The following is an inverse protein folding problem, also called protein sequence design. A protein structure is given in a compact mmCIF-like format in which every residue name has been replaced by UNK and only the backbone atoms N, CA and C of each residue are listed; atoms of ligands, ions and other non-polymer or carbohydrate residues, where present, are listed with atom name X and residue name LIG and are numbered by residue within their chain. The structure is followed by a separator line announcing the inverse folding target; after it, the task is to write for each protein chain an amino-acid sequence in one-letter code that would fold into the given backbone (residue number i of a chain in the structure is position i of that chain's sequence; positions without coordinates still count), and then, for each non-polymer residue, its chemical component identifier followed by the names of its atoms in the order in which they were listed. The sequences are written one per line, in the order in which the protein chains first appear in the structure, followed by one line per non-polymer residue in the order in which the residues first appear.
data_IF_999384360227
#
_entry.id   IF_999384360227
#
_cell.length_a   1.000
_cell.length_b   1.000
_cell.length_c   1.000
_cell.angle_alpha   90.00
_cell.angle_beta   90.00
_cell.angle_gamma   90.00
#
_symmetry.space_group_name_H-M   'P 1'
#
loop_
_entity.id
_entity.type
_entity.pdbx_description
1 polymer ?
#
# COMPACT_ATOMS: atom_id res chain seq x y z
N UNK A 1 22.18 -21.02 5.79
CA UNK A 1 21.43 -19.88 5.93
C UNK A 1 20.40 -20.08 6.80
N UNK A 2 20.04 -19.18 7.92
CA UNK A 2 18.80 -19.23 8.86
C UNK A 2 17.79 -17.82 8.82
N UNK A 3 16.53 -18.50 8.08
CA UNK A 3 15.85 -17.59 8.69
C UNK A 3 15.01 -17.07 9.94
N UNK A 4 15.07 -16.14 10.63
CA UNK A 4 14.53 -16.38 12.01
C UNK A 4 13.12 -14.89 12.02
N UNK A 5 12.19 -15.01 12.59
CA UNK A 5 11.43 -14.17 13.26
C UNK A 5 11.91 -13.43 14.32
N UNK A 6 12.49 -12.26 14.25
CA UNK A 6 12.69 -11.59 15.39
C UNK A 6 11.31 -11.05 16.60
N UNK A 7 10.46 -10.67 15.24
CA UNK A 7 9.02 -9.84 16.04
C UNK A 7 8.13 -10.70 14.57
N UNK A 8 6.54 -10.47 14.80
CA UNK A 8 5.35 -10.58 13.55
C UNK A 8 6.06 -9.45 12.57
N UNK A 9 6.09 -9.46 11.49
CA UNK A 9 7.02 -8.12 10.31
C UNK A 9 8.15 -8.03 10.64
N UNK A 10 9.23 -8.47 11.22
CA UNK A 10 10.64 -8.88 10.70
C UNK A 10 11.42 -10.04 10.09
N UNK A 11 11.75 -9.83 9.00
CA UNK A 11 12.22 -11.36 8.03
C UNK A 11 13.74 -10.63 8.10
N UNK A 12 14.62 -11.28 8.05
CA UNK A 12 16.00 -11.37 7.95
C UNK A 12 16.59 -12.65 7.56
N UNK A 13 17.35 -12.63 6.71
CA UNK A 13 18.29 -13.14 5.82
C UNK A 13 19.97 -13.11 6.49
N UNK A 14 20.85 -14.04 7.30
CA UNK A 14 21.82 -14.11 7.34
C UNK A 14 22.90 -14.96 6.70
N UNK A 15 23.53 -14.11 5.64
CA UNK A 15 24.38 -15.11 5.44
C UNK A 15 26.04 -14.99 6.09
N UNK A 16 26.11 -16.44 7.11
CA UNK A 16 28.22 -15.81 7.27
C UNK A 16 28.85 -16.83 6.50
N UNK A 17 29.85 -16.51 6.61
CA UNK A 17 31.39 -17.35 6.03
C UNK A 17 31.93 -18.17 7.04
N UNK A 18 32.53 -19.01 6.35
CA UNK A 18 33.17 -20.24 7.02
C UNK A 18 33.80 -19.74 8.78
N UNK A 19 34.36 -18.13 8.80
CA UNK A 19 34.77 -17.81 10.08
C UNK A 19 33.73 -17.40 10.82
N UNK A 20 32.47 -17.50 10.51
CA UNK A 20 30.92 -17.32 11.17
C UNK A 20 31.30 -15.52 11.55
N UNK A 21 31.89 -14.88 10.05
CA UNK A 21 31.43 -13.40 10.14
C UNK A 21 30.52 -13.28 9.22
N UNK A 22 29.26 -12.26 9.31
CA UNK A 22 28.54 -11.81 8.67
C UNK A 22 29.03 -10.81 7.89
N UNK A 23 28.49 -11.57 6.36
CA UNK A 23 29.09 -10.84 5.50
C UNK A 23 27.52 -10.39 4.61
N UNK A 24 26.44 -10.73 4.88
CA UNK A 24 25.28 -10.32 4.22
C UNK A 24 24.23 -10.27 4.63
N UNK A 25 23.36 -9.36 4.97
CA UNK A 25 22.54 -9.12 5.79
C UNK A 25 21.04 -8.51 4.99
N UNK A 26 19.71 -9.66 4.24
CA UNK A 26 18.65 -8.34 3.84
C UNK A 26 17.57 -8.36 5.01
N UNK A 27 17.52 -7.10 5.20
CA UNK A 27 16.28 -6.31 5.81
C UNK A 27 14.98 -5.82 5.32
N UNK A 28 13.53 -6.61 5.85
CA UNK A 28 12.83 -6.78 5.02
C UNK A 28 11.62 -6.35 6.40
N UNK A 29 11.48 -5.36 6.77
CA UNK A 29 10.72 -4.57 8.18
C UNK A 29 9.64 -4.33 7.10
N UNK A 30 8.17 -4.57 7.81
CA UNK A 30 6.81 -4.27 7.03
C UNK A 30 6.54 -2.42 7.72
N UNK A 31 5.61 -2.01 7.80
CA UNK A 31 5.65 -0.78 8.25
C UNK A 31 5.02 -0.76 10.17
N UNK A 32 5.44 0.25 10.51
CA UNK A 32 4.76 -0.10 12.13
C UNK A 32 3.84 1.80 11.91
N UNK A 33 2.43 1.29 11.68
CA UNK A 33 1.18 1.67 11.71
C UNK A 33 1.74 3.18 12.50
N UNK A 34 1.01 4.52 11.70
CA UNK A 34 1.60 5.69 12.69
C UNK A 34 2.75 6.08 13.15
N UNK A 35 3.60 5.64 13.22
CA UNK A 35 5.14 5.75 13.52
C UNK A 35 5.94 5.76 12.29
N UNK A 36 6.67 4.58 11.43
CA UNK A 36 7.89 4.27 10.50
C UNK A 36 7.39 3.69 9.15
N UNK A 37 7.60 3.91 8.11
CA UNK A 37 7.33 3.41 7.19
C UNK A 37 8.30 2.19 6.60
N UNK A 38 8.12 1.39 6.18
CA UNK A 38 9.03 0.03 5.57
C UNK A 38 10.05 0.74 5.22
N UNK A 39 10.07 1.81 4.61
CA UNK A 39 11.59 2.39 4.65
C UNK A 39 12.58 3.01 5.21
N UNK A 40 11.23 3.86 6.18
CA UNK A 40 12.17 4.09 7.53
C UNK A 40 13.11 3.36 8.33
N UNK A 41 11.93 2.11 8.66
CA UNK A 41 12.35 0.85 9.45
C UNK A 41 13.51 0.45 8.72
N UNK A 42 13.43 0.00 7.93
CA UNK A 42 14.60 -0.23 6.97
C UNK A 42 16.27 0.22 6.69
N UNK A 43 16.13 1.30 7.05
CA UNK A 43 17.35 2.54 6.73
C UNK A 43 17.79 2.68 7.86
N UNK A 44 17.11 2.57 8.90
CA UNK A 44 17.63 2.53 10.96
C UNK A 44 17.96 1.05 11.09
N UNK A 45 17.17 -0.09 10.66
CA UNK A 45 17.94 -1.44 10.72
C UNK A 45 19.30 -1.50 9.98
N UNK A 46 19.86 -0.85 8.54
CA UNK A 46 20.45 -1.01 7.76
C UNK A 46 21.60 -0.03 8.23
N UNK A 47 21.43 1.10 9.34
CA UNK A 47 22.31 1.59 9.24
C UNK A 47 23.21 1.05 10.98
N UNK A 48 22.23 0.32 11.85
CA UNK A 48 22.09 -0.40 13.03
C UNK A 48 23.32 -1.77 12.65
N UNK A 49 23.13 -2.40 11.54
CA UNK A 49 23.98 -3.60 11.15
C UNK A 49 25.04 -2.83 10.42
N UNK A 50 25.07 -1.37 10.00
CA UNK A 50 26.34 -1.20 9.68
C UNK A 50 27.75 -1.17 10.53
N UNK A 51 26.85 -0.33 11.50
CA UNK A 51 27.56 0.12 12.71
C UNK A 51 28.21 -1.05 13.55
N UNK A 52 27.33 -1.85 13.92
CA UNK A 52 28.11 -3.27 14.20
C UNK A 52 28.59 -3.95 13.26
N UNK A 53 29.07 -4.16 12.02
CA UNK A 53 29.07 -4.71 11.44
C UNK A 53 29.76 -4.34 10.10
N UNK A 54 30.35 -3.31 9.85
CA UNK A 54 31.21 -2.66 9.17
C UNK A 54 30.99 -3.20 7.60
N UNK A 55 31.62 -4.66 7.69
CA UNK A 55 32.24 -5.37 6.29
C UNK A 55 30.81 -5.80 5.89
N UNK A 56 29.81 -6.39 6.26
CA UNK A 56 28.29 -6.58 6.07
C UNK A 56 28.05 -5.74 4.97
N UNK A 57 27.18 -6.43 3.74
CA UNK A 57 26.55 -6.03 2.89
C UNK A 57 25.36 -6.17 3.37
N UNK A 58 24.43 -4.84 3.75
CA UNK A 58 23.57 -4.70 4.59
C UNK A 58 22.13 -4.43 3.29
N UNK A 59 21.12 -5.11 3.26
CA UNK A 59 20.34 -4.58 1.81
C UNK A 59 18.78 -4.49 2.70
N UNK A 60 18.66 -3.27 3.04
CA UNK A 60 17.09 -3.28 3.13
C UNK A 60 16.30 -3.45 1.83
N UNK A 61 15.14 -3.77 1.99
CA UNK A 61 13.95 -4.06 1.13
C UNK A 61 12.71 -3.48 1.47
N UNK A 62 12.10 -2.62 0.82
CA UNK A 62 10.96 -2.16 1.10
C UNK A 62 9.72 -2.56 1.03
N UNK A 63 8.63 -3.60 1.96
CA UNK A 63 7.93 -4.28 1.56
C UNK A 63 6.03 -3.65 2.19
N UNK A 64 5.53 -3.83 1.50
CA UNK A 64 4.12 -4.10 1.52
C UNK A 64 2.94 -5.18 1.58
N UNK A 65 1.75 -4.98 2.57
CA UNK A 65 1.26 -6.01 2.42
C UNK A 65 -0.26 -5.62 1.78
N UNK A 66 -0.31 -4.86 1.19
CA UNK A 66 -1.63 -4.49 0.29
C UNK A 66 -2.06 -3.09 0.94
N UNK A 67 -1.38 -2.88 1.76
CA UNK A 67 -1.89 -1.09 2.86
C UNK A 67 -1.03 -0.10 2.55
N UNK A 68 -0.89 0.27 3.72
CA UNK A 68 -0.45 1.90 3.18
C UNK A 68 1.62 1.36 3.13
N UNK A 69 1.94 2.10 2.00
CA UNK A 69 3.17 2.26 1.47
C UNK A 69 3.80 1.44 0.50
N UNK A 70 2.22 0.40 0.14
CA UNK A 70 2.39 -0.40 -1.03
C UNK A 70 2.51 0.07 -2.61
N UNK A 71 2.20 1.95 -2.86
CA UNK A 71 2.01 2.80 -3.62
C UNK A 71 3.49 3.29 -3.67
N UNK A 72 4.30 3.59 -2.92
CA UNK A 72 5.86 3.97 -2.51
C UNK A 72 6.40 2.88 -2.63
N UNK A 73 6.30 1.65 -2.41
CA UNK A 73 7.26 0.47 -2.99
C UNK A 73 7.31 0.34 -4.60
N UNK A 74 6.05 0.69 -4.92
CA UNK A 74 6.35 0.96 -6.43
C UNK A 74 7.07 2.05 -7.21
N UNK A 75 6.96 2.93 -6.56
CA UNK A 75 7.64 3.98 -6.74
C UNK A 75 9.15 4.18 -6.34
N UNK A 76 9.49 3.45 -5.51
CA UNK A 76 11.19 2.92 -5.57
C UNK A 76 11.60 2.38 -6.76
N UNK A 77 10.78 1.31 -7.09
CA UNK A 77 10.81 0.62 -8.59
C UNK A 77 10.74 1.53 -9.73
N UNK A 78 10.79 2.67 -10.05
CA UNK A 78 10.52 3.37 -11.00
C UNK A 78 9.03 3.67 -11.63
N UNK A 79 8.59 3.48 -10.50
CA UNK A 79 6.72 3.53 -10.99
C UNK A 79 6.11 5.48 -11.14
N UNK A 80 5.68 5.80 -11.94
CA UNK A 80 5.35 6.90 -12.20
C UNK A 80 4.00 7.51 -10.61
N UNK A 81 4.21 8.50 -10.12
CA UNK A 81 3.06 8.83 -9.27
C UNK A 81 1.97 9.44 -10.51
N UNK A 82 0.67 9.20 -9.97
CA UNK A 82 -0.29 9.98 -10.61
C UNK A 82 -1.61 10.44 -9.93
N UNK A 83 -1.66 11.36 -9.91
CA UNK A 83 -2.75 11.88 -8.99
C UNK A 83 -3.76 12.62 -9.86
N UNK A 84 -5.16 12.29 -9.24
CA UNK A 84 -6.33 12.38 -9.83
C UNK A 84 -7.55 12.79 -8.89
N UNK A 85 -8.32 13.92 -8.80
CA UNK A 85 -9.29 14.24 -8.17
C UNK A 85 -10.83 13.15 -8.03
N UNK A 86 -10.80 13.00 -7.12
CA UNK A 86 -12.36 11.60 -6.75
C UNK A 86 -12.66 12.10 -5.54
N UNK A 87 -13.93 11.33 -4.77
CA UNK A 87 -14.36 11.68 -3.91
C UNK A 87 -13.56 10.84 -2.69
N UNK A 88 -14.09 11.30 -1.95
CA UNK A 88 -13.72 10.84 -0.69
C UNK A 88 -14.53 9.37 0.14
N UNK A 89 -14.25 9.46 1.28
CA UNK A 89 -15.19 8.10 1.84
C UNK A 89 -16.88 8.84 2.30
N UNK A 90 -16.60 10.14 2.40
CA UNK A 90 -17.42 10.25 2.99
C UNK A 90 -18.32 11.52 2.26
N UNK A 91 -17.90 11.31 0.45
CA UNK A 91 -18.63 12.25 -0.77
C UNK A 91 -17.74 13.59 -0.75
N UNK A 92 -16.57 14.02 0.18
CA UNK A 92 -16.09 15.30 0.38
C UNK A 92 -14.93 15.31 -1.18
N UNK A 93 -14.63 16.44 -1.99
CA UNK A 93 -13.47 16.32 -3.00
C UNK A 93 -12.24 16.03 -2.50
N UNK A 94 -11.76 14.98 -3.22
CA UNK A 94 -9.98 14.76 -2.83
C UNK A 94 -9.33 14.38 -3.43
N UNK A 95 -7.91 14.49 -3.61
CA UNK A 95 -6.62 14.51 -4.38
C UNK A 95 -5.84 13.40 -4.03
N UNK A 96 -5.90 12.07 -4.85
CA UNK A 96 -5.88 10.45 -4.67
C UNK A 96 -4.42 10.46 -5.34
N UNK A 97 -3.80 9.55 -5.19
CA UNK A 97 -2.91 9.32 -6.50
C UNK A 97 -2.49 7.50 -6.28
N UNK A 98 -1.91 7.09 -7.15
CA UNK A 98 -1.62 5.72 -7.83
C UNK A 98 -0.44 6.07 -8.16
N UNK A 99 0.22 4.53 -8.07
CA UNK A 99 1.58 4.27 -8.91
C UNK A 99 1.37 3.62 -9.82
N UNK A 100 1.80 4.38 -11.13
CA UNK A 100 1.73 3.16 -12.58
C UNK A 100 3.35 3.13 -12.94
N UNK A 101 3.27 2.08 -13.16
CA UNK A 101 4.18 0.89 -13.68
C UNK A 101 3.86 0.57 -15.03
N UNK A 102 4.28 0.85 -16.56
CA UNK A 102 3.94 0.58 -17.81
C UNK A 102 2.83 0.76 -17.85
N UNK A 103 1.81 -0.36 -17.94
CA UNK A 103 0.51 -0.63 -18.46
C UNK A 103 0.07 -0.95 -16.62
N UNK A 104 0.39 -1.00 -15.65
CA UNK A 104 -0.33 -1.29 -14.45
C UNK A 104 0.22 -0.57 -13.90
N UNK A 105 -1.73 -0.27 -13.24
CA UNK A 105 -2.09 0.60 -11.84
C UNK A 105 -1.95 -0.22 -10.96
N UNK A 106 -1.21 0.70 -9.97
CA UNK A 106 -0.84 0.02 -8.71
C UNK A 106 -2.04 1.22 -7.30
N UNK A 107 -2.94 0.66 -6.58
CA UNK A 107 -3.87 1.56 -6.35
C UNK A 107 -4.12 1.32 -5.09
N UNK A 108 -3.47 2.04 -3.55
CA UNK A 108 -4.71 1.45 -2.29
C UNK A 108 -5.71 2.37 -1.90
N UNK A 109 -6.67 0.73 -1.64
CA UNK A 109 -7.96 1.74 -1.14
C UNK A 109 -8.26 2.59 -0.52
N UNK A 110 -6.87 2.26 0.57
CA UNK A 110 -6.57 3.97 1.51
C UNK A 110 -6.70 5.25 0.86
N UNK A 111 -6.12 5.20 0.06
CA UNK A 111 -6.21 6.42 -0.98
C UNK A 111 -6.84 7.21 -1.32
N UNK A 112 -7.94 7.04 -1.13
CA UNK A 112 -9.30 6.83 -1.33
C UNK A 112 -10.48 6.57 -0.12
N UNK A 113 -10.40 5.67 0.35
CA UNK A 113 -11.39 5.51 1.22
C UNK A 113 -10.96 4.47 2.30
N UNK A 114 -9.39 5.46 2.91
CA UNK A 114 -8.58 5.11 3.99
C UNK A 114 -8.93 5.31 5.63
N UNK A 115 -8.62 4.55 6.41
CA UNK A 115 -8.71 4.66 8.40
C UNK A 115 -8.50 6.48 8.63
N UNK A 116 -7.54 6.79 7.60
CA UNK A 116 -6.76 8.38 8.25
C UNK A 116 -7.99 9.30 7.81
N UNK A 117 -8.72 8.87 6.56
CA UNK A 117 -9.55 10.08 5.78
C UNK A 117 -10.89 9.87 7.15
N UNK A 118 -10.78 9.28 7.87
CA UNK A 118 -12.28 8.92 8.78
C UNK A 118 -11.99 9.49 9.97
N UNK A 119 -10.92 10.63 10.00
CA UNK A 119 -10.23 10.81 11.32
C UNK A 119 -11.67 11.71 11.79
N UNK A 120 -12.49 11.61 13.16
CA UNK A 120 -13.43 11.90 13.74
C UNK A 120 -15.05 12.09 13.05
N UNK A 121 -15.24 10.91 12.41
CA UNK A 121 -16.35 10.30 11.38
C UNK A 121 -16.10 8.47 11.07
N UNK A 122 -15.76 7.89 12.46
CA UNK A 122 -15.93 6.75 11.89
C UNK A 122 -17.19 5.93 12.04
N UNK A 123 -17.62 6.03 10.80
CA UNK A 123 -18.88 5.69 10.37
C UNK A 123 -19.09 4.72 9.40
N UNK A 124 -18.60 2.96 9.29
CA UNK A 124 -18.28 2.37 8.56
C UNK A 124 -19.69 2.03 7.48
N UNK A 125 -21.05 2.59 7.94
CA UNK A 125 -22.37 2.59 7.66
C UNK A 125 -22.09 3.64 6.17
N UNK A 126 -21.32 4.94 5.85
CA UNK A 126 -21.72 5.08 5.22
C UNK A 126 -20.84 6.09 4.77
N UNK A 127 -19.34 5.51 5.19
CA UNK A 127 -17.82 5.22 4.01
C UNK A 127 -18.32 4.62 2.51
N UNK A 128 -18.04 4.71 2.02
CA UNK A 128 -18.30 4.43 0.69
C UNK A 128 -16.49 4.48 -0.18
N UNK A 129 -16.35 3.26 -1.01
CA UNK A 129 -15.48 2.95 -1.59
C UNK A 129 -15.15 3.89 -3.48
N UNK A 130 -16.42 4.68 -2.95
CA UNK A 130 -16.85 5.57 -4.93
C UNK A 130 -15.44 5.99 -5.30
N UNK A 131 -14.69 6.63 -4.81
CA UNK A 131 -13.50 7.04 -5.43
C UNK A 131 -12.54 6.37 -5.35
N UNK A 132 -12.12 5.05 -5.15
CA UNK A 132 -11.48 4.09 -5.34
C UNK A 132 -11.96 3.80 -7.15
N UNK A 133 -12.81 3.54 -7.71
CA UNK A 133 -13.37 3.11 -8.21
C UNK A 133 -13.35 4.48 -9.03
N UNK A 134 -13.07 5.44 -8.72
CA UNK A 134 -12.78 7.15 -9.75
C UNK A 134 -11.47 6.64 -10.18
N UNK A 135 -10.63 6.04 -9.20
CA UNK A 135 -8.90 5.87 -9.45
C UNK A 135 -9.29 5.17 -10.49
N UNK A 136 -9.69 4.00 -10.53
CA UNK A 136 -9.82 2.85 -11.16
C UNK A 136 -10.07 3.39 -12.96
N UNK A 137 -11.10 4.08 -13.28
CA UNK A 137 -11.93 4.58 -13.98
C UNK A 137 -10.50 5.35 -14.60
N UNK A 138 -10.09 6.06 -13.98
CA UNK A 138 -8.50 7.38 -14.46
C UNK A 138 -7.85 6.84 -14.95
N UNK A 139 -7.43 5.59 -13.73
CA UNK A 139 -6.10 4.70 -14.51
C UNK A 139 -6.45 4.22 -16.10
N UNK A 140 -7.62 3.94 -16.15
CA UNK A 140 -8.12 2.75 -17.31
C UNK A 140 -7.51 3.91 -18.70
N UNK A 141 -8.64 5.27 -18.42
CA UNK A 141 -8.54 6.46 -19.36
C UNK A 141 -7.19 6.49 -19.78
N UNK A 142 -5.97 6.56 -18.75
CA UNK A 142 -4.41 6.84 -18.80
C UNK A 142 -4.02 5.51 -19.57
N UNK A 143 -4.62 4.71 -20.08
CA UNK A 143 -4.17 3.54 -20.78
C UNK A 143 -3.77 2.41 -19.48
N UNK A 144 -4.24 2.47 -18.17
CA UNK A 144 -3.88 1.13 -17.56
C UNK A 144 -4.32 -0.06 -18.47
N UNK A 145 -3.31 -1.02 -18.48
CA UNK A 145 -4.83 -2.47 -18.35
C UNK A 145 -4.93 -3.26 -17.37
N UNK A 146 -4.10 -3.15 -16.69
CA UNK A 146 -3.49 -3.81 -15.04
C UNK A 146 -3.98 -3.21 -14.13
N UNK A 147 -4.68 -3.23 -13.09
CA UNK A 147 -4.97 -3.09 -11.55
C UNK A 147 -4.86 -3.80 -10.54
N UNK A 148 -3.52 -3.60 -9.75
CA UNK A 148 -3.21 -3.98 -8.55
C UNK A 148 -4.24 -2.93 -7.55
N UNK A 149 -4.74 -3.58 -7.33
CA UNK A 149 -5.84 -3.22 -5.90
C UNK A 149 -5.15 -3.48 -4.20
N UNK A 150 -4.48 -2.79 -3.60
CA UNK A 150 -4.07 -3.14 -2.40
C UNK A 150 -5.30 -2.54 -1.02
N UNK A 151 -5.74 -3.57 -0.83
CA UNK A 151 -7.17 -3.36 0.07
C UNK A 151 -6.82 -3.34 1.76
N UNK A 152 -5.93 -2.81 2.12
CA UNK A 152 -5.27 -2.39 3.50
C UNK A 152 -5.73 -1.10 3.97
N UNK A 153 -6.32 -1.08 5.28
CA UNK A 153 -6.47 0.45 5.54
C UNK A 153 -7.15 1.08 5.24
N UNK A 154 -8.77 0.49 4.99
CA UNK A 154 -9.89 1.11 4.59
C UNK A 154 -10.94 1.10 5.38
N UNK A 155 -11.55 2.74 5.93
CA UNK A 155 -12.75 2.70 6.67
C UNK A 155 -13.67 2.34 6.06
N UNK A 156 -13.86 1.82 4.88
CA UNK A 156 -15.53 1.20 4.74
C UNK A 156 -15.62 -0.17 4.91
N UNK A 157 -17.17 -0.11 4.57
CA UNK A 157 -17.68 -1.52 4.85
C UNK A 157 -18.65 -1.64 3.64
N UNK A 158 -18.94 -1.14 3.24
CA UNK A 158 -19.84 -1.22 1.66
C UNK A 158 -19.37 -2.52 0.74
N UNK A 159 -18.47 -2.98 1.06
CA UNK A 159 -18.22 -4.99 -0.15
C UNK A 159 -18.01 -4.75 -1.32
N UNK A 160 -17.40 -3.11 -2.01
CA UNK A 160 -16.94 -2.62 -2.78
C UNK A 160 -18.39 -1.95 -3.47
N UNK A 161 -19.68 -1.46 -3.50
CA UNK A 161 -20.55 -1.12 -3.78
C UNK A 161 -20.22 0.05 -4.90
N UNK A 162 -19.50 1.02 -3.98
CA UNK A 162 -19.32 2.15 -4.01
C UNK A 162 -18.00 2.32 -5.28
N UNK A 163 -17.46 1.64 -5.27
CA UNK A 163 -16.50 0.99 -6.46
C UNK A 163 -17.11 0.41 -7.51
N UNK A 164 -17.25 -0.26 -7.47
CA UNK A 164 -18.58 -0.76 -9.30
C UNK A 164 -19.70 0.59 -9.22
N UNK A 165 -20.26 1.15 -8.16
CA UNK A 165 -20.96 2.17 -8.87
C UNK A 165 -20.16 3.28 -9.77
N UNK A 166 -18.93 3.64 -9.42
CA UNK A 166 -18.14 4.80 -9.99
C UNK A 166 -17.48 4.34 -11.44
N UNK A 167 -17.50 2.90 -11.73
CA UNK A 167 -17.41 2.19 -12.88
C UNK A 167 -18.65 1.82 -13.28
N UNK A 168 -19.95 1.96 -13.32
CA UNK A 168 -21.10 2.36 -13.99
C UNK A 168 -21.93 0.81 -13.57
N UNK A 169 -21.36 0.09 -12.65
CA UNK A 169 -22.36 -0.65 -12.02
C UNK A 169 -23.69 -0.53 -11.65
N UNK A 170 -24.84 -0.76 -11.56
CA UNK A 170 -25.78 -0.56 -11.32
C UNK A 170 -26.62 -1.75 -10.44
N UNK A 171 -26.68 -1.20 -8.95
CA UNK A 171 -27.25 -2.12 -7.96
C UNK A 171 -28.93 -1.62 -7.60
N UNK A 172 -29.82 -2.61 -8.28
CA UNK A 172 -31.02 -2.75 -8.20
C UNK A 172 -31.86 -3.64 -6.49
N UNK A 173 -32.89 -3.12 -6.38
CA UNK A 173 -33.65 -3.64 -5.57
C UNK A 173 -34.49 -4.27 -6.24
N UNK A 174 -35.74 -5.62 -5.66
CA UNK A 174 -36.81 -6.28 -6.12
C UNK A 174 -37.83 -4.58 -6.73
N UNK A 175 -37.41 -3.87 -5.82
CA UNK A 175 -38.40 -2.84 -6.00
C UNK A 175 -38.60 -1.88 -7.39
N UNK A 176 -37.08 -1.88 -7.60
CA UNK A 176 -36.47 -0.91 -8.64
C UNK A 176 -36.79 -1.56 -10.23
N UNK A 177 -37.23 -3.16 -10.15
CA UNK A 177 -37.01 -3.54 -11.46
C UNK A 177 -38.72 -2.99 -12.17
N UNK A 178 -38.91 -1.67 -12.96
CA UNK A 178 -39.77 -1.39 -13.65
C UNK A 178 -39.44 -1.59 -15.42
#
# INVERSE_FOLDING_TARGET
MKVGPLRPNLYYLIGKDGDGMLKKCILIPDSFKGTLTSQQAGSTLRRAVQEQYPECEAVAVPVADGGEGTVDCFLQQGARKIEAAVTGPFGEPLTAAYARLRDTAVIEIASAAGLPLAEGRLDPCRATTYGVGELIAHAAAEGCREIVLGLGGSCTNDAGIGMARALGARFLDRKSVV
#
